data_IF_600594751333
#
_entry.id   IF_600594751333
#
_cell.length_a   1.000
_cell.length_b   1.000
_cell.length_c   1.000
_cell.angle_alpha   90.00
_cell.angle_beta   90.00
_cell.angle_gamma   90.00
#
_symmetry.space_group_name_H-M   'P 1'
#
loop_
_entity.id
_entity.type
_entity.pdbx_description
1 polymer ?
#
# COMPACT_ATOMS: atom_id res chain seq x y z
N UNK A 1 14.59 19.18 -18.27
CA UNK A 1 14.52 20.50 -17.07
C UNK A 1 16.02 20.87 -17.50
N UNK A 2 16.44 21.95 -17.19
CA UNK A 2 17.96 22.35 -17.28
C UNK A 2 18.76 22.26 -16.04
N UNK A 3 20.07 22.48 -16.13
CA UNK A 3 20.96 22.23 -15.04
C UNK A 3 20.65 23.86 -14.22
N UNK A 4 20.38 24.60 -14.68
CA UNK A 4 20.56 25.96 -13.75
C UNK A 4 18.99 26.09 -13.36
N UNK A 5 18.14 25.96 -13.63
CA UNK A 5 17.07 25.52 -12.75
C UNK A 5 17.28 24.83 -11.70
N UNK A 6 18.02 23.78 -11.39
CA UNK A 6 18.21 22.58 -10.23
C UNK A 6 19.33 23.84 -9.68
N UNK A 7 20.46 24.62 -9.94
CA UNK A 7 21.42 25.08 -9.69
C UNK A 7 20.72 26.49 -8.66
N UNK A 8 19.34 27.31 -9.45
CA UNK A 8 18.80 28.52 -8.63
C UNK A 8 18.10 27.43 -7.45
N UNK A 9 18.30 26.30 -7.04
CA UNK A 9 17.40 25.62 -5.50
C UNK A 9 18.40 25.20 -4.95
N UNK A 10 19.91 25.55 -5.02
CA UNK A 10 21.11 25.30 -4.30
C UNK A 10 21.30 23.92 -4.07
N UNK A 11 21.38 23.32 -5.80
CA UNK A 11 22.18 22.20 -6.43
C UNK A 11 22.95 21.99 -6.98
N UNK A 12 24.36 21.53 -6.32
CA UNK A 12 25.42 21.29 -7.22
C UNK A 12 24.85 19.69 -8.41
N UNK A 13 25.02 19.96 -9.79
CA UNK A 13 24.52 18.77 -10.66
C UNK A 13 25.70 18.41 -11.16
N UNK A 14 25.70 16.98 -11.15
CA UNK A 14 27.04 16.54 -11.60
C UNK A 14 25.77 15.38 -12.63
N UNK A 15 26.86 15.03 -13.74
CA UNK A 15 26.61 13.48 -14.50
C UNK A 15 27.03 12.47 -14.26
N UNK A 16 26.55 11.43 -13.47
CA UNK A 16 26.96 10.12 -13.09
C UNK A 16 26.69 9.09 -14.08
N UNK A 17 27.35 7.96 -14.72
CA UNK A 17 27.17 7.15 -15.50
C UNK A 17 25.76 7.20 -16.56
N UNK A 18 25.48 8.32 -17.04
CA UNK A 18 24.97 8.74 -18.06
C UNK A 18 23.27 9.23 -17.50
N UNK A 19 23.23 9.55 -16.46
CA UNK A 19 22.34 9.60 -15.14
C UNK A 19 22.63 10.95 -14.41
N UNK A 20 21.70 12.32 -14.34
CA UNK A 20 21.82 13.72 -14.12
C UNK A 20 21.42 13.23 -12.39
N UNK A 21 22.48 13.74 -12.06
CA UNK A 21 22.61 13.44 -10.35
C UNK A 21 22.41 15.10 -9.85
N UNK A 22 22.00 15.66 -8.46
CA UNK A 22 22.19 16.65 -7.87
C UNK A 22 22.26 16.27 -6.50
N UNK A 23 23.29 17.61 -5.69
CA UNK A 23 23.18 17.40 -4.61
C UNK A 23 22.87 18.41 -3.70
N UNK A 24 22.55 18.56 -2.46
CA UNK A 24 22.08 19.25 -1.60
C UNK A 24 22.58 19.36 -0.21
N UNK A 25 23.80 20.26 -0.23
CA UNK A 25 23.95 20.80 1.64
C UNK A 25 23.19 21.05 2.03
N UNK A 26 23.11 20.43 3.24
CA UNK A 26 22.06 20.79 4.64
C UNK A 26 22.98 22.21 5.24
N UNK A 27 22.27 23.53 5.45
CA UNK A 27 22.54 24.02 6.48
C UNK A 27 22.05 24.36 7.67
N UNK A 28 20.99 23.73 7.84
CA UNK A 28 19.62 23.12 8.73
C UNK A 28 20.27 21.93 9.98
N UNK A 29 20.49 22.25 11.05
CA UNK A 29 20.37 20.64 11.37
C UNK A 29 18.66 20.31 12.10
N UNK A 30 18.04 19.80 10.89
CA UNK A 30 16.96 18.91 11.17
C UNK A 30 16.81 17.77 10.87
N UNK A 31 17.88 17.52 9.96
CA UNK A 31 17.73 15.57 9.67
C UNK A 31 18.63 14.98 10.79
N UNK A 32 18.21 14.55 11.62
CA UNK A 32 18.84 13.46 12.85
C UNK A 32 18.16 12.12 12.57
N UNK A 33 19.32 11.01 12.58
CA UNK A 33 19.10 9.78 12.81
C UNK A 33 18.79 9.55 14.20
N UNK A 34 17.42 8.91 14.68
CA UNK A 34 17.50 8.69 16.07
C UNK A 34 17.97 7.76 16.86
N UNK A 35 18.27 6.42 15.86
CA UNK A 35 19.43 5.52 16.06
C UNK A 35 20.92 5.52 16.30
N UNK A 36 21.04 6.01 15.18
CA UNK A 36 22.56 6.26 14.98
C UNK A 36 23.20 7.89 15.87
N UNK A 37 22.45 8.46 15.85
CA UNK A 37 22.84 10.20 16.27
C UNK A 37 23.27 11.04 14.98
N UNK A 38 23.35 10.17 14.30
CA UNK A 38 24.19 10.88 12.90
C UNK A 38 22.90 11.71 12.28
N UNK A 39 24.00 13.04 11.98
CA UNK A 39 23.16 14.33 11.72
C UNK A 39 23.65 14.63 9.58
N UNK A 40 22.20 14.14 9.26
CA UNK A 40 22.56 14.44 7.95
C UNK A 40 22.77 16.10 7.20
N UNK A 41 23.74 15.61 6.89
CA UNK A 41 24.46 17.42 6.24
C UNK A 41 24.83 17.64 4.60
N UNK A 42 24.29 15.97 3.81
CA UNK A 42 24.10 16.61 2.52
C UNK A 42 23.00 15.03 1.92
N UNK A 43 22.46 15.58 1.19
CA UNK A 43 21.53 14.63 0.31
C UNK A 43 21.82 14.55 -1.04
N UNK A 44 21.95 13.69 -1.77
CA UNK A 44 22.06 13.20 -3.25
C UNK A 44 20.90 12.73 -3.95
N UNK A 45 20.74 13.01 -5.18
CA UNK A 45 19.21 13.19 -5.57
C UNK A 45 19.70 12.38 -6.83
N UNK A 46 18.78 11.57 -7.19
CA UNK A 46 19.01 11.12 -9.03
C UNK A 46 17.53 12.26 -9.47
N UNK A 47 18.15 12.80 -10.62
CA UNK A 47 17.12 13.70 -11.10
C UNK A 47 16.43 12.89 -12.35
N UNK A 48 14.55 12.49 -12.18
CA UNK A 48 13.88 11.71 -13.25
C UNK A 48 12.94 13.00 -13.48
N UNK A 49 13.13 13.01 -14.68
CA UNK A 49 12.09 14.11 -15.60
C UNK A 49 11.84 15.20 -14.62
N UNK A 50 10.61 16.03 -13.77
CA UNK A 50 10.73 17.02 -13.04
C UNK A 50 10.85 16.77 -11.54
N UNK A 51 11.29 15.31 -11.47
CA UNK A 51 11.21 14.89 -9.93
C UNK A 51 12.59 14.69 -9.29
N UNK A 52 12.85 15.29 -8.27
CA UNK A 52 14.16 14.45 -7.36
C UNK A 52 14.08 13.18 -6.31
N UNK A 53 14.32 12.18 -6.50
CA UNK A 53 14.69 10.63 -6.00
C UNK A 53 15.78 10.87 -5.53
N UNK A 54 15.68 10.77 -3.96
CA UNK A 54 16.93 10.72 -3.02
C UNK A 54 17.27 9.33 -3.26
N UNK A 55 18.59 9.26 -3.24
CA UNK A 55 19.66 7.93 -3.73
C UNK A 55 20.54 7.67 -2.22
N UNK A 56 21.13 8.96 -2.10
CA UNK A 56 21.55 9.05 -0.29
C UNK A 56 21.14 10.39 0.20
N UNK A 57 21.58 10.02 1.93
CA UNK A 57 22.01 9.18 2.74
C UNK A 57 20.44 7.94 2.94
N UNK A 58 20.81 6.85 3.03
CA UNK A 58 20.37 5.61 2.85
C UNK A 58 19.16 5.97 4.16
N UNK A 59 18.84 6.50 5.01
CA UNK A 59 18.06 6.55 5.94
C UNK A 59 16.77 7.29 5.43
N UNK A 60 17.16 8.30 3.84
CA UNK A 60 16.43 9.21 3.04
C UNK A 60 16.07 8.31 1.48
N UNK A 61 16.73 7.43 1.55
CA UNK A 61 16.38 6.59 0.48
C UNK A 61 14.79 5.72 0.43
N UNK A 62 13.76 6.00 -0.62
CA UNK A 62 12.63 5.58 -0.20
C UNK A 62 11.82 6.33 -0.30
N UNK A 63 11.82 7.64 0.14
CA UNK A 63 11.07 8.99 0.70
C UNK A 63 10.51 9.29 -0.23
N UNK A 64 8.82 9.73 -0.64
CA UNK A 64 8.48 10.15 -1.70
C UNK A 64 9.44 11.15 -2.47
N UNK A 65 9.03 11.06 -3.96
CA UNK A 65 9.82 12.11 -5.02
C UNK A 65 9.49 13.81 -4.73
N UNK A 66 10.34 14.56 -4.78
CA UNK A 66 10.17 15.84 -4.36
C UNK A 66 10.40 16.32 -5.97
N UNK A 67 9.25 16.76 -6.20
CA UNK A 67 8.67 17.50 -7.63
C UNK A 67 9.22 18.50 -7.24
N UNK A 68 9.84 19.18 -8.65
CA UNK A 68 10.98 20.20 -8.65
C UNK A 68 9.99 21.98 -8.69
N UNK A 69 9.05 21.71 -9.67
CA UNK A 69 7.84 22.50 -9.88
C UNK A 69 7.50 23.48 -8.14
N UNK A 70 7.27 22.28 -7.18
CA UNK A 70 6.81 22.75 -6.00
C UNK A 70 7.76 23.72 -5.33
N UNK A 71 9.55 23.38 -5.85
CA UNK A 71 9.82 24.19 -4.84
C UNK A 71 10.51 25.63 -5.50
N UNK A 72 10.63 26.17 -4.28
CA UNK A 72 10.78 27.54 -4.79
C UNK A 72 12.43 28.02 -4.08
N UNK A 73 13.10 27.50 -3.01
CA UNK A 73 14.86 27.24 -2.87
C UNK A 73 15.15 26.48 -1.86
N UNK A 74 16.10 26.45 -1.76
CA UNK A 74 17.19 25.12 -1.17
C UNK A 74 16.37 25.21 0.31
N UNK A 75 16.33 26.61 0.65
CA UNK A 75 15.39 26.02 2.65
C UNK A 75 14.06 25.55 2.02
N UNK A 76 13.77 25.63 0.64
CA UNK A 76 12.11 25.09 0.79
C UNK A 76 12.64 23.73 0.60
N UNK A 77 13.69 23.17 -0.16
CA UNK A 77 13.61 22.02 -0.23
C UNK A 77 14.22 21.28 0.64
N UNK A 78 15.03 21.86 1.80
CA UNK A 78 15.50 21.30 3.21
C UNK A 78 13.81 20.86 4.28
N UNK A 79 13.13 22.06 4.42
CA UNK A 79 12.19 21.78 4.73
C UNK A 79 11.22 20.99 4.22
N UNK A 80 11.03 20.38 3.19
CA UNK A 80 10.26 19.39 2.57
C UNK A 80 10.95 18.06 3.01
N UNK A 81 11.88 18.30 2.60
CA UNK A 81 12.91 16.75 2.85
C UNK A 81 12.37 16.64 4.76
N UNK A 82 13.15 17.11 5.71
CA UNK A 82 12.84 17.77 7.11
C UNK A 82 11.23 17.02 7.53
N UNK A 83 10.26 17.57 6.99
CA UNK A 83 9.18 17.21 6.95
C UNK A 83 8.96 15.42 6.71
N UNK A 84 9.11 15.26 5.62
CA UNK A 84 8.77 13.81 4.88
C UNK A 84 9.92 13.16 6.05
N UNK A 85 10.79 13.37 6.58
CA UNK A 85 11.52 12.18 7.24
C UNK A 85 10.56 12.10 9.23
N UNK A 86 10.19 13.52 9.37
CA UNK A 86 9.59 13.47 10.37
C UNK A 86 8.13 12.45 10.05
N UNK A 87 7.81 12.81 9.25
CA UNK A 87 6.37 11.88 9.04
C UNK A 87 6.69 10.37 8.78
N UNK A 88 7.91 9.95 8.48
CA UNK A 88 8.38 8.72 8.52
C UNK A 88 9.08 8.11 9.78
N UNK A 89 9.65 8.90 10.06
CA UNK A 89 10.11 8.76 12.44
C UNK A 89 8.45 8.44 12.86
N UNK A 90 7.79 9.05 12.49
CA UNK A 90 5.97 9.11 13.02
C UNK A 90 5.06 7.93 12.27
N UNK A 91 5.44 7.69 11.58
CA UNK A 91 4.60 6.11 10.60
C UNK A 91 5.77 5.03 11.21
N UNK A 92 6.80 5.09 11.64
CA UNK A 92 7.80 4.27 11.79
C UNK A 92 7.69 3.91 13.53
N UNK A 93 7.27 4.55 14.35
CA UNK A 93 6.89 4.52 15.54
C UNK A 93 5.65 3.94 15.49
N UNK A 94 4.64 4.60 14.94
CA UNK A 94 2.94 3.90 14.80
C UNK A 94 3.29 2.49 13.93
N UNK A 95 3.62 1.78 13.19
CA UNK A 95 3.97 0.93 12.91
C UNK A 95 4.68 -0.10 13.82
N UNK A 96 5.51 0.14 14.46
CA UNK A 96 6.03 -0.29 15.29
C UNK A 96 5.48 -1.24 16.55
N UNK A 97 4.06 0.30 17.13
CA UNK A 97 3.33 -0.07 18.32
C UNK A 97 2.68 -0.94 17.92
N UNK A 98 1.97 -1.14 16.64
CA UNK A 98 1.00 -1.86 15.99
C UNK A 98 1.32 -3.47 15.93
N UNK A 99 2.70 -3.68 15.08
CA UNK A 99 3.62 -4.86 15.90
C UNK A 99 3.38 -5.17 16.91
N UNK A 100 4.00 -4.32 17.87
CA UNK A 100 4.16 -4.86 19.47
C UNK A 100 2.68 -4.98 19.85
N UNK A 101 1.74 -4.85 19.34
CA UNK A 101 0.24 -4.91 19.85
C UNK A 101 0.10 -6.24 19.44
N UNK A 102 0.16 -6.66 18.44
CA UNK A 102 0.15 -7.96 17.59
C UNK A 102 1.04 -9.44 18.77
N UNK A 103 1.70 -8.66 19.05
CA UNK A 103 2.94 -9.53 19.90
C UNK A 103 4.30 -10.11 19.00
N UNK A 104 4.25 -9.51 17.93
CA UNK A 104 5.63 -9.28 17.00
C UNK A 104 6.48 -8.28 17.15
N UNK A 105 7.81 -8.85 17.50
CA UNK A 105 8.84 -8.12 18.01
C UNK A 105 9.09 -7.61 16.66
N UNK A 106 9.04 -5.71 17.03
CA UNK A 106 9.88 -4.84 15.81
C UNK A 106 11.20 -5.09 15.80
N UNK A 107 11.53 -4.57 14.74
CA UNK A 107 13.27 -4.74 14.67
C UNK A 107 13.50 -3.27 13.37
N UNK A 108 13.94 -2.59 13.65
CA UNK A 108 14.36 -0.95 12.77
C UNK A 108 16.10 -0.93 13.02
N UNK A 109 15.96 -1.24 11.37
CA UNK A 109 17.92 -1.08 10.71
C UNK A 109 18.29 0.44 11.36
N UNK A 110 19.36 0.49 11.82
CA UNK A 110 19.75 1.74 12.03
C UNK A 110 20.43 2.55 11.28
N UNK A 111 20.76 2.34 10.06
CA UNK A 111 21.49 2.80 9.11
C UNK A 111 20.28 2.96 8.24
N UNK A 112 19.74 2.20 7.54
CA UNK A 112 18.44 2.35 6.64
C UNK A 112 17.18 2.75 7.25
N UNK A 113 16.91 2.70 8.48
CA UNK A 113 15.40 2.91 9.42
C UNK A 113 14.40 1.97 8.66
N UNK A 114 14.50 0.73 7.95
CA UNK A 114 13.50 -0.03 7.72
C UNK A 114 12.77 -0.97 8.87
N UNK A 115 11.76 -1.40 8.98
CA UNK A 115 11.02 -1.38 9.80
C UNK A 115 10.57 -3.40 9.41
N UNK A 116 10.92 -3.97 10.33
CA UNK A 116 11.16 -5.35 9.82
C UNK A 116 10.78 -6.26 11.39
N UNK A 117 9.88 -7.62 11.11
CA UNK A 117 9.62 -8.26 11.85
C UNK A 117 9.43 -9.43 11.53
N UNK A 118 9.89 -10.65 12.64
CA UNK A 118 9.84 -12.15 11.78
C UNK A 118 8.29 -12.95 12.41
N UNK A 119 7.45 -13.63 11.73
CA UNK A 119 6.43 -14.69 12.25
C UNK A 119 6.41 -15.87 12.15
N UNK A 120 6.63 -16.93 13.13
CA UNK A 120 6.79 -18.11 13.17
C UNK A 120 5.53 -18.41 13.23
N UNK A 121 4.82 -19.31 12.18
CA UNK A 121 3.79 -20.07 11.93
C UNK A 121 4.21 -21.68 11.80
N UNK A 122 4.40 -22.55 12.18
CA UNK A 122 4.40 -23.90 11.03
C UNK A 122 3.65 -24.01 10.08
N UNK A 123 4.64 -24.64 8.90
CA UNK A 123 5.87 -24.95 8.98
C UNK A 123 6.53 -23.68 8.92
N UNK A 124 5.50 -22.46 8.83
CA UNK A 124 6.39 -21.35 8.31
C UNK A 124 7.41 -20.43 8.65
N UNK A 125 8.28 -19.82 8.18
CA UNK A 125 9.13 -18.50 8.88
C UNK A 125 8.91 -17.50 8.32
N UNK A 126 8.08 -16.30 8.54
CA UNK A 126 7.82 -15.07 7.55
C UNK A 126 8.94 -13.47 8.17
N UNK A 127 9.24 -13.45 6.93
CA UNK A 127 10.16 -12.16 7.83
C UNK A 127 9.36 -11.19 7.03
N UNK A 128 8.48 -9.79 7.90
CA UNK A 128 7.69 -9.00 7.35
C UNK A 128 8.73 -7.56 7.28
N UNK A 129 8.58 -6.99 6.20
CA UNK A 129 8.80 -5.50 5.79
C UNK A 129 8.14 -4.55 5.88
N UNK A 130 8.50 -3.54 6.25
CA UNK A 130 7.31 -2.51 6.31
C UNK A 130 8.24 -1.48 5.36
N UNK A 131 7.51 -0.86 4.23
CA UNK A 131 7.56 0.41 3.25
C UNK A 131 8.14 1.67 3.79
N UNK A 132 7.92 2.41 3.23
CA UNK A 132 8.09 4.18 4.03
C UNK A 132 6.85 4.29 3.56
N UNK A 133 5.66 3.91 3.35
CA UNK A 133 4.47 4.67 3.19
C UNK A 133 3.74 3.67 4.13
N UNK A 134 4.23 3.19 4.77
CA UNK A 134 3.71 2.45 6.19
C UNK A 134 2.71 0.76 5.59
N UNK A 135 2.82 0.50 4.72
CA UNK A 135 2.81 -0.96 3.55
C UNK A 135 3.40 -1.98 4.13
N UNK A 136 3.35 -3.10 4.57
CA UNK A 136 3.79 -4.03 5.22
C UNK A 136 3.91 -5.08 3.72
N UNK A 137 4.98 -5.87 3.30
CA UNK A 137 5.45 -7.05 2.74
C UNK A 137 5.85 -8.32 3.25
N UNK A 138 5.80 -9.18 2.89
CA UNK A 138 6.43 -10.57 3.08
C UNK A 138 7.61 -10.69 2.01
N UNK A 139 9.14 -10.12 2.58
CA UNK A 139 10.42 -10.06 1.94
C UNK A 139 11.37 -11.56 1.90
N UNK A 140 10.61 -12.50 3.07
CA UNK A 140 11.58 -13.90 2.84
C UNK A 140 10.72 -14.52 3.50
N UNK A 141 10.45 -15.95 3.30
CA UNK A 141 9.35 -16.37 3.58
C UNK A 141 10.40 -18.19 3.63
N UNK A 142 10.20 -18.96 4.67
CA UNK A 142 11.12 -20.23 4.82
C UNK A 142 10.12 -20.95 4.99
N UNK A 143 9.77 -22.34 4.78
CA UNK A 143 8.86 -23.64 4.78
C UNK A 143 10.36 -24.76 5.03
N UNK A 144 9.75 -25.83 6.63
CA UNK A 144 10.87 -26.54 7.13
C UNK A 144 12.36 -26.22 6.56
N UNK A 145 12.40 -25.31 6.61
CA UNK A 145 14.03 -25.03 6.57
C UNK A 145 14.59 -24.39 5.44
N UNK A 146 13.40 -24.79 3.84
CA UNK A 146 14.00 -24.51 2.81
C UNK A 146 13.01 -22.83 2.31
N UNK A 147 13.61 -22.05 2.04
CA UNK A 147 13.35 -20.96 1.34
C UNK A 147 12.41 -20.81 0.12
N UNK A 148 11.10 -20.20 0.15
CA UNK A 148 9.93 -20.03 -0.48
C UNK A 148 9.87 -18.70 -1.31
N UNK A 149 9.83 -18.54 -2.81
CA UNK A 149 9.64 -17.59 -2.79
C UNK A 149 8.39 -17.03 -2.62
N UNK A 150 7.81 -15.44 -2.20
CA UNK A 150 6.93 -14.85 -1.73
C UNK A 150 6.04 -14.74 -3.10
N UNK A 151 4.64 -14.71 -3.01
CA UNK A 151 4.01 -14.52 -4.38
C UNK A 151 4.24 -12.52 -4.38
N UNK A 152 4.59 -12.47 -5.51
CA UNK A 152 5.13 -10.92 -5.88
C UNK A 152 3.96 -10.38 -5.48
N UNK A 153 4.94 -8.66 -4.94
CA UNK A 153 3.93 -7.45 -5.05
C UNK A 153 2.58 -7.40 -3.96
N UNK A 154 2.39 -8.34 -3.03
CA UNK A 154 1.23 -8.04 -2.05
C UNK A 154 1.64 -7.64 -0.94
N UNK A 155 1.70 -6.27 -0.77
CA UNK A 155 1.74 -5.49 0.32
C UNK A 155 -0.21 -5.72 1.33
N UNK A 156 0.22 -5.25 2.41
CA UNK A 156 -0.68 -5.45 3.25
C UNK A 156 -1.16 -4.61 4.94
N UNK A 157 -2.18 -4.29 5.01
CA UNK A 157 -2.10 -3.50 6.13
C UNK A 157 -2.51 -3.99 7.17
N UNK A 158 -1.30 -3.91 8.44
CA UNK A 158 -1.61 -4.55 9.27
C UNK A 158 -2.29 -4.33 10.70
N UNK A 159 -3.17 -2.96 10.38
CA UNK A 159 -4.70 -2.60 10.97
C UNK A 159 -5.61 -3.58 10.45
N UNK A 160 -5.63 -4.27 9.53
CA UNK A 160 -6.34 -5.63 9.20
C UNK A 160 -6.40 -6.67 10.03
N UNK A 161 -5.62 -6.71 10.90
CA UNK A 161 -5.22 -7.56 11.56
C UNK A 161 -5.44 -7.39 13.28
N UNK A 162 -6.45 -7.88 13.95
CA UNK A 162 -6.57 -7.79 15.53
C UNK A 162 -5.65 -8.60 16.05
N UNK A 163 -5.63 -9.86 15.49
CA UNK A 163 -4.80 -10.63 16.45
C UNK A 163 -3.31 -11.23 15.55
N UNK A 164 -2.17 -12.16 16.10
CA UNK A 164 -1.28 -12.64 15.26
C UNK A 164 -2.01 -13.81 14.84
N UNK A 165 -2.92 -14.20 14.85
CA UNK A 165 -3.69 -15.36 14.69
C UNK A 165 -3.83 -15.23 13.34
N UNK A 166 -4.76 -14.05 12.94
CA UNK A 166 -5.33 -13.80 11.70
C UNK A 166 -4.29 -13.51 10.62
N UNK A 167 -3.52 -12.43 11.53
CA UNK A 167 -1.91 -12.24 9.86
C UNK A 167 -1.35 -13.75 9.82
N UNK A 168 -1.45 -14.22 10.62
CA UNK A 168 -0.48 -15.73 10.53
C UNK A 168 -1.56 -16.92 9.30
N UNK A 169 -2.89 -16.80 9.32
CA UNK A 169 -3.62 -17.56 8.86
C UNK A 169 -3.98 -16.77 7.59
N UNK A 170 -3.91 -15.50 7.25
CA UNK A 170 -3.79 -14.83 5.87
C UNK A 170 -2.19 -14.99 5.16
N UNK A 171 -1.45 -14.68 5.99
CA UNK A 171 0.28 -15.28 5.51
C UNK A 171 -0.24 -16.61 5.47
N UNK A 172 -0.30 -18.42 5.71
CA UNK A 172 -0.44 -19.36 5.28
C UNK A 172 -1.56 -19.34 4.75
N UNK A 173 -2.26 -18.78 3.57
CA UNK A 173 -3.62 -18.68 2.83
C UNK A 173 -2.47 -18.71 1.30
N UNK A 174 -1.89 -17.12 1.40
CA UNK A 174 -1.45 -16.56 0.65
C UNK A 174 -0.38 -17.80 -0.40
N UNK A 175 0.66 -18.35 1.07
CA UNK A 175 1.16 -19.39 0.22
C UNK A 175 0.87 -20.56 0.20
N UNK A 176 -0.37 -21.20 0.14
CA UNK A 176 -1.07 -22.58 -0.08
C UNK A 176 -1.71 -22.29 -0.72
N UNK A 177 -2.41 -21.40 -1.36
CA UNK A 177 -2.85 -21.19 -2.69
C UNK A 177 -1.64 -21.23 -3.83
N UNK A 178 -0.40 -20.43 -3.53
CA UNK A 178 0.20 -21.50 -4.69
C UNK A 178 0.74 -22.68 -4.45
N UNK A 179 0.26 -24.09 -3.80
CA UNK A 179 0.97 -25.22 -4.43
C UNK A 179 -0.59 -26.12 -4.38
N UNK A 180 -1.65 -25.13 -5.25
CA UNK A 180 -2.72 -25.43 -6.01
C UNK A 180 -2.95 -24.73 -7.20
N UNK A 181 -2.04 -24.91 -7.85
CA UNK A 181 -2.52 -25.17 -9.32
C UNK A 181 -1.43 -25.58 -10.49
N UNK A 182 -1.48 -26.46 -11.24
CA UNK A 182 -1.12 -26.54 -12.74
C UNK A 182 -1.21 -25.17 -13.20
N UNK A 183 -0.16 -24.90 -14.50
CA UNK A 183 -0.20 -23.86 -14.46
C UNK A 183 -1.26 -22.97 -15.57
N UNK A 184 -1.90 -22.10 -14.57
CA UNK A 184 -3.13 -21.33 -15.47
C UNK A 184 -2.32 -20.02 -16.05
N UNK A 185 -2.60 -19.96 -17.04
CA UNK A 185 -2.29 -18.53 -18.35
C UNK A 185 -2.30 -17.67 -17.08
N UNK A 186 -0.82 -16.65 -17.77
CA UNK A 186 -0.72 -15.68 -16.46
C UNK A 186 -2.23 -14.18 -16.32
N UNK A 187 -1.74 -14.02 -14.89
CA UNK A 187 -3.33 -12.91 -14.95
C UNK A 187 -3.45 -11.73 -16.28
N UNK A 188 -4.06 -11.57 -16.38
CA UNK A 188 -4.86 -10.81 -17.54
C UNK A 188 -5.09 -9.48 -16.52
N UNK A 189 -4.06 -8.10 -16.79
CA UNK A 189 -4.67 -7.17 -15.76
C UNK A 189 -6.02 -6.56 -16.20
N UNK A 190 -6.65 -6.36 -15.02
CA UNK A 190 -7.97 -6.00 -15.33
C UNK A 190 -7.73 -4.14 -15.54
N UNK A 191 -8.93 -3.54 -16.46
CA UNK A 191 -9.10 -2.07 -16.56
C UNK A 191 -10.06 -1.33 -15.92
N UNK A 192 -10.14 -0.33 -15.09
CA UNK A 192 -11.08 0.20 -14.75
C UNK A 192 -12.69 0.22 -15.59
N UNK A 193 -12.53 0.42 -16.41
CA UNK A 193 -14.12 0.08 -17.28
C UNK A 193 -14.43 -1.34 -17.57
N UNK A 194 -13.84 -2.04 -17.12
CA UNK A 194 -13.95 -3.57 -16.96
C UNK A 194 -14.86 -3.86 -15.86
N UNK A 195 -14.48 -3.29 -14.77
CA UNK A 195 -14.54 -3.25 -13.40
C UNK A 195 -16.32 -2.98 -13.27
N UNK A 196 -16.24 -1.75 -13.83
CA UNK A 196 -17.96 -0.88 -14.03
C UNK A 196 -18.37 -1.34 -14.56
N UNK A 197 -18.28 -2.56 -15.65
CA UNK A 197 -19.49 -3.21 -16.50
C UNK A 197 -19.76 -4.12 -15.91
N UNK A 198 -18.82 -4.93 -14.65
CA UNK A 198 -19.20 -6.18 -13.95
C UNK A 198 -20.43 -6.18 -12.87
N UNK A 199 -20.35 -4.40 -12.66
CA UNK A 199 -20.90 -4.46 -11.20
C UNK A 199 -21.93 -3.66 -10.82
N UNK A 200 -21.84 -2.55 -12.27
CA UNK A 200 -22.96 -1.77 -12.59
C UNK A 200 -22.50 -0.76 -12.98
N UNK A 201 -23.05 -0.44 -14.50
CA UNK A 201 -22.79 1.41 -14.67
C UNK A 201 -23.25 2.34 -13.84
N UNK A 202 -23.32 2.60 -12.64
CA UNK A 202 -24.10 3.44 -11.77
C UNK A 202 -22.88 3.61 -10.96
N UNK A 203 -22.00 2.48 -10.96
CA UNK A 203 -20.84 2.69 -9.71
C UNK A 203 -19.87 3.56 -9.66
N UNK A 204 -19.52 3.86 -8.73
CA UNK A 204 -18.45 5.15 -8.67
C UNK A 204 -17.35 4.79 -7.86
N UNK A 205 -16.09 5.09 -8.55
CA UNK A 205 -15.07 4.85 -8.11
C UNK A 205 -14.45 5.90 -6.50
N UNK A 206 -13.91 5.81 -5.78
CA UNK A 206 -13.49 7.34 -5.08
C UNK A 206 -12.13 7.21 -5.56
N UNK A 207 -11.95 8.35 -5.19
CA UNK A 207 -10.25 9.33 -5.84
C UNK A 207 -9.56 8.72 -4.94
N UNK A 208 -9.44 8.26 -3.67
CA UNK A 208 -8.34 8.33 -2.74
C UNK A 208 -8.87 6.97 -1.66
N UNK A 209 -9.31 6.30 -1.90
CA UNK A 209 -9.46 4.65 -1.05
C UNK A 209 -9.46 3.75 -1.69
N UNK A 210 -8.86 2.52 -1.09
CA UNK A 210 -8.74 1.15 -1.02
C UNK A 210 -10.27 0.13 -1.62
N UNK A 211 -11.23 1.59 -1.59
CA UNK A 211 -12.12 0.71 -2.14
C UNK A 211 -12.66 0.97 -4.01
N UNK A 212 -12.59 -0.06 -4.53
CA UNK A 212 -12.53 0.05 -5.73
C UNK A 212 -13.77 0.73 -6.23
N UNK A 213 -15.09 -0.27 -6.04
CA UNK A 213 -16.33 -0.16 -5.97
C UNK A 213 -16.84 0.70 -4.80
N UNK A 214 -18.44 1.22 -4.77
CA UNK A 214 -19.26 1.15 -3.83
C UNK A 214 -20.63 1.73 -4.82
N UNK A 215 -21.45 1.27 -4.60
CA UNK A 215 -22.66 1.05 -5.24
C UNK A 215 -24.24 0.89 -3.82
N UNK A 216 -24.42 2.33 -3.91
CA UNK A 216 -25.98 2.46 -3.06
C UNK A 216 -27.12 1.87 -3.81
N UNK A 217 -28.34 0.88 -2.64
CA UNK A 217 -28.84 0.00 -3.37
C UNK A 217 -30.45 0.47 -2.43
N UNK A 218 -31.58 -0.11 -3.13
CA UNK A 218 -32.71 -0.02 -2.25
C UNK A 218 -33.82 -1.10 -2.80
N UNK A 219 -34.05 -1.43 -1.74
CA UNK A 219 -35.28 -2.37 -1.83
C UNK A 219 -36.36 -2.37 -0.91
N UNK A 220 -37.32 -1.39 -2.02
CA UNK A 220 -38.75 -0.63 -1.00
C UNK A 220 -37.76 0.33 -0.27
N UNK A 221 -38.44 0.44 0.56
CA UNK A 221 -37.53 1.81 1.32
C UNK A 221 -36.57 1.80 1.88
N UNK A 222 -36.20 0.35 2.30
CA UNK A 222 -34.74 0.19 2.73
C UNK A 222 -33.56 0.91 1.77
N UNK A 223 -32.82 0.93 2.49
CA UNK A 223 -31.61 1.70 1.64
C UNK A 223 -30.42 0.76 2.37
N UNK A 224 -29.44 0.34 1.34
CA UNK A 224 -28.41 -0.89 1.60
C UNK A 224 -27.45 -0.57 0.63
N UNK A 225 -25.76 -0.85 1.25
CA UNK A 225 -24.82 -0.03 0.19
C UNK A 225 -23.73 -1.39 0.27
N UNK A 226 -23.12 -1.71 -0.99
CA UNK A 226 -22.40 -2.46 -1.43
C UNK A 226 -21.37 -1.64 -1.32
N UNK A 227 -20.07 -2.76 -0.92
CA UNK A 227 -18.61 -1.99 -1.35
C UNK A 227 -17.85 -2.90 -1.73
N UNK A 228 -16.58 -2.96 -2.62
CA UNK A 228 -15.79 -3.79 -3.00
C UNK A 228 -14.18 -2.84 -3.37
N UNK A 229 -13.42 -3.92 -2.77
CA UNK A 229 -12.17 -4.27 -2.83
C UNK A 229 -11.12 -5.14 -3.14
N UNK A 230 -10.62 -4.39 -4.48
CA UNK A 230 -9.32 -5.96 -4.99
C UNK A 230 -8.81 -5.96 -3.92
N UNK A 231 -8.62 -7.95 -4.15
CA UNK A 231 -7.66 -8.10 -2.95
C UNK A 231 -6.45 -8.18 -4.46
N UNK A 232 -6.42 -8.93 -5.66
CA UNK A 232 -5.30 -9.49 -6.19
C UNK A 232 -5.75 -9.92 -7.31
N UNK A 233 -5.03 -9.93 -8.81
CA UNK A 233 -5.71 -10.16 -10.23
C UNK A 233 -7.14 -9.87 -10.62
N UNK A 234 -8.40 -11.02 -10.65
CA UNK A 234 -9.87 -10.69 -10.92
C UNK A 234 -10.40 -10.47 -9.42
N UNK A 235 -10.11 -11.11 -8.24
CA UNK A 235 -10.18 -11.53 -7.02
C UNK A 235 -10.98 -10.53 -6.20
N UNK A 236 -11.93 -9.93 -6.15
CA UNK A 236 -12.27 -8.82 -5.16
C UNK A 236 -12.87 -8.96 -3.49
N UNK A 237 -13.04 -8.26 -2.93
CA UNK A 237 -13.34 -8.73 -1.30
C UNK A 237 -14.81 -7.16 -1.14
N UNK A 238 -16.03 -8.32 -1.28
CA UNK A 238 -17.30 -7.26 -0.82
C UNK A 238 -17.92 -7.36 0.57
N UNK A 239 -19.05 -6.30 0.65
CA UNK A 239 -19.27 -6.28 1.97
C UNK A 239 -20.91 -5.89 1.52
N UNK A 240 -21.82 -5.97 2.20
CA UNK A 240 -22.78 -5.73 1.99
C UNK A 240 -23.46 -4.85 3.30
N UNK A 241 -23.80 -4.06 3.46
CA UNK A 241 -24.72 -3.35 4.88
C UNK A 241 -26.23 -2.81 4.15
N UNK A 242 -26.80 -2.89 5.57
CA UNK A 242 -28.52 -2.73 5.58
C UNK A 242 -28.35 -1.39 6.20
N UNK A 243 -29.92 -1.19 6.54
CA UNK A 243 -30.09 0.38 7.49
C UNK A 243 -29.15 -0.10 8.61
N UNK A 244 -28.55 1.38 9.20
CA UNK A 244 -27.71 1.43 10.27
C UNK A 244 -27.03 0.84 10.46
N UNK A 245 -26.31 0.32 8.84
CA UNK A 245 -24.70 0.00 9.02
C UNK A 245 -24.61 -1.63 9.74
N UNK A 246 -25.66 -2.17 9.26
CA UNK A 246 -25.53 -3.58 9.89
C UNK A 246 -25.16 -4.50 8.40
N UNK A 247 -23.70 -5.41 9.12
CA UNK A 247 -23.57 -6.24 7.69
C UNK A 247 -23.97 -7.36 7.76
N UNK A 248 -24.87 -7.51 6.81
CA UNK A 248 -25.88 -8.79 5.90
C UNK A 248 -24.98 -9.32 5.22
N UNK A 249 -23.88 -9.17 4.76
CA UNK A 249 -22.71 -10.06 3.78
C UNK A 249 -21.65 -9.75 3.40
N UNK A 250 -20.70 -10.34 3.76
CA UNK A 250 -19.17 -10.47 3.01
C UNK A 250 -17.95 -10.99 2.97
N UNK A 251 -17.85 -11.30 1.91
CA UNK A 251 -16.96 -12.85 1.24
C UNK A 251 -15.76 -12.20 -0.25
N UNK A 252 -15.11 -13.36 -0.33
CA UNK A 252 -14.57 -13.30 -1.48
C UNK A 252 -14.86 -13.25 -2.86
N UNK A 253 -14.56 -13.18 -4.24
CA UNK A 253 -15.47 -13.54 -5.10
C UNK A 253 -14.08 -13.06 -6.54
N UNK A 254 -14.16 -13.83 -6.99
CA UNK A 254 -13.67 -13.48 -8.76
C UNK A 254 -14.69 -12.68 -9.58
N UNK A 255 -14.42 -12.11 -10.11
CA UNK A 255 -14.85 -10.87 -10.84
C UNK A 255 -15.42 -11.49 -12.41
N UNK A 256 -14.98 -12.58 -12.49
CA UNK A 256 -15.54 -13.40 -13.81
C UNK A 256 -16.95 -13.94 -13.38
N UNK A 257 -17.17 -14.51 -11.91
CA UNK A 257 -18.29 -15.67 -11.99
C UNK A 257 -18.83 -14.19 -10.81
N UNK A 258 -18.45 -13.00 -10.92
CA UNK A 258 -19.73 -12.29 -10.27
C UNK A 258 -20.75 -12.38 -10.70
N UNK A 259 -22.08 -11.95 -9.83
CA UNK A 259 -23.59 -12.31 -10.67
C UNK A 259 -24.00 -10.90 -10.76
N UNK A 260 -23.16 -9.92 -10.37
CA UNK A 260 -23.44 -8.53 -10.33
C UNK A 260 -24.27 -8.35 -8.96
N UNK A 261 -23.79 -6.79 -8.80
CA UNK A 261 -24.80 -6.25 -7.37
C UNK A 261 -26.16 -6.49 -6.93
N UNK A 262 -27.25 -6.30 -8.04
CA UNK A 262 -28.34 -6.85 -8.01
C UNK A 262 -28.97 -7.89 -7.84
N UNK A 263 -28.46 -8.99 -8.79
CA UNK A 263 -28.46 -10.52 -8.55
C UNK A 263 -27.64 -10.74 -6.96
N UNK A 264 -26.74 -10.33 -6.55
CA UNK A 264 -25.92 -10.78 -5.37
C UNK A 264 -27.41 -10.33 -3.91
N UNK A 265 -27.91 -9.14 -4.34
CA UNK A 265 -28.49 -8.78 -2.91
C UNK A 265 -29.62 -9.25 -3.02
N UNK A 266 -30.47 -9.37 -4.15
CA UNK A 266 -31.47 -9.98 -4.66
C UNK A 266 -31.42 -11.57 -3.39
N UNK A 267 -30.46 -12.46 -3.81
CA UNK A 267 -29.59 -13.23 -3.09
C UNK A 267 -29.76 -13.34 -1.79
N UNK A 268 -29.03 -12.33 -1.17
CA UNK A 268 -28.56 -12.16 0.32
C UNK A 268 -30.14 -12.25 1.07
N UNK A 269 -31.00 -11.52 0.80
CA UNK A 269 -32.09 -11.03 0.91
C UNK A 269 -33.01 -11.41 0.71
N UNK A 270 -33.07 -12.87 -0.05
CA UNK A 270 -34.19 -13.56 -0.42
C UNK A 270 -35.43 -12.83 -1.01
N UNK A 271 -35.24 -12.25 -1.99
CA UNK A 271 -36.21 -11.25 -2.48
C UNK A 271 -36.13 -10.86 -4.53
N UNK A 272 -37.30 -11.17 -4.72
CA UNK A 272 -37.00 -10.94 -6.59
C UNK A 272 -36.62 -9.52 -7.13
N UNK A 273 -35.47 -9.84 -7.90
CA UNK A 273 -34.20 -9.18 -8.51
C UNK A 273 -34.79 -7.97 -8.75
N UNK A 274 -36.44 -8.05 -9.10
CA UNK A 274 -36.66 -6.32 -9.79
C UNK A 274 -37.10 -5.37 -8.80
N UNK A 275 -37.15 -6.27 -7.47
CA UNK A 275 -37.55 -5.34 -6.52
C UNK A 275 -36.07 -4.54 -5.48
N UNK A 276 -35.35 -4.76 -6.96
CA UNK A 276 -33.40 -4.24 -6.04
C UNK A 276 -33.34 -3.17 -7.08
N UNK A 277 -33.20 -1.61 -6.86
CA UNK A 277 -32.75 -0.68 -6.85
C UNK A 277 -31.79 0.11 -7.03
N UNK A 278 -30.64 0.49 -8.03
CA UNK A 278 -29.36 0.88 -7.97
C UNK A 278 -30.02 2.77 -7.48
N UNK A 279 -29.40 3.11 -6.58
CA UNK A 279 -29.74 4.34 -6.11
C UNK A 279 -28.41 5.65 -6.99
N UNK A 280 -28.67 6.07 -8.19
CA UNK A 280 -27.80 7.30 -8.83
C UNK A 280 -27.26 8.07 -7.60
#
# INVERSE_FOLDING_TARGET
MSAAALEQLGLQVHEAEGLAEAELQLFGAQIVNPLSSAITTRVRFQVVGEALVVIEPPELVGLPALQISQLSSAKALEGVLAAQFNDLLTHLSRRSSELAALGLAPKVDKRTLELTTELEVKPYRFTLECDRSGQFRVTRAVRDGAEVTPPGGLGFELSEFREKQALAAYLMALFGETMSTEAAPAPRNVHFGEVLKAFSPHAQVPPRSSLEVLIELKVGDDAYRFAAARVSGRTFRGLLAGQGGNKLWADRFELDDFPGVEALVARVLDVPMELVEVVQ
#
